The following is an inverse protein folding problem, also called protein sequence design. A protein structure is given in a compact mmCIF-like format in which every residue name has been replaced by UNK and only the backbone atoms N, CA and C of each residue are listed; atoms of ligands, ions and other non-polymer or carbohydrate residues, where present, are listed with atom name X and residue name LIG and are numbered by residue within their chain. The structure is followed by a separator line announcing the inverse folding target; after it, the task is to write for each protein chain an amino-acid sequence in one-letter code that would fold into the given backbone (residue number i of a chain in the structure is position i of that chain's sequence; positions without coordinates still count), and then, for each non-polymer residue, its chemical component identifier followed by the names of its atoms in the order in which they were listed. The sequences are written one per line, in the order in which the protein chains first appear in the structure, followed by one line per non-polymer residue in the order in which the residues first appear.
data_IF_223087682398
#
_entry.id   IF_223087682398
#
_cell.length_a   1.000
_cell.length_b   1.000
_cell.length_c   1.000
_cell.angle_alpha   90.00
_cell.angle_beta   90.00
_cell.angle_gamma   90.00
#
_symmetry.space_group_name_H-M   'P 1'
#
loop_
_entity.id
_entity.type
_entity.pdbx_description
1 polymer ?
#
# COMPACT_ATOMS: atom_id res chain seq x y z
N UNK A 1 -17.82 46.32 48.20
CA UNK A 1 -18.69 46.22 47.31
C UNK A 1 -17.56 46.57 45.73
N UNK A 2 -17.62 45.19 45.28
CA UNK A 2 -16.89 45.65 43.08
C UNK A 2 -16.05 46.86 43.07
N UNK A 3 -14.82 46.73 42.23
CA UNK A 3 -14.39 45.85 41.27
C UNK A 3 -13.55 45.88 41.13
N UNK A 4 -12.79 44.84 40.23
CA UNK A 4 -11.53 44.50 39.87
C UNK A 4 -11.34 45.44 38.33
N UNK A 5 -9.83 44.54 37.51
CA UNK A 5 -9.98 44.56 36.42
C UNK A 5 -8.57 45.94 35.96
N UNK A 6 -7.53 46.02 35.11
CA UNK A 6 -6.76 44.93 33.93
C UNK A 6 -5.60 44.89 34.12
N UNK A 7 -4.95 43.62 34.34
CA UNK A 7 -4.30 42.74 33.10
C UNK A 7 -3.02 43.81 32.48
N UNK A 8 -1.79 43.22 32.68
CA UNK A 8 -1.27 42.82 31.14
C UNK A 8 0.14 42.66 31.63
N UNK A 9 1.28 41.41 31.55
CA UNK A 9 1.52 40.61 30.53
C UNK A 9 2.28 39.80 30.90
N UNK A 10 2.46 38.23 31.01
CA UNK A 10 3.67 37.48 31.06
C UNK A 10 3.86 37.02 30.05
N UNK A 11 5.01 37.33 29.01
CA UNK A 11 5.44 36.64 28.11
C UNK A 11 6.28 35.61 28.09
N UNK A 12 6.14 34.66 27.49
CA UNK A 12 7.20 33.18 26.75
C UNK A 12 8.12 32.09 27.72
N UNK A 13 7.74 31.01 27.44
CA UNK A 13 7.83 30.27 26.47
C UNK A 13 7.85 28.69 26.94
N UNK A 14 7.36 27.88 26.39
CA UNK A 14 7.39 26.37 26.40
C UNK A 14 7.27 26.44 24.96
N UNK A 15 8.56 26.05 24.33
CA UNK A 15 9.12 25.17 23.34
C UNK A 15 8.39 24.01 23.52
N UNK A 16 7.58 23.25 22.73
CA UNK A 16 7.40 22.02 22.71
C UNK A 16 8.19 21.31 21.83
N UNK A 17 9.03 20.49 22.23
CA UNK A 17 9.53 19.59 21.85
C UNK A 17 8.99 18.82 21.05
N UNK A 18 8.68 19.06 19.55
CA UNK A 18 8.49 18.16 18.97
C UNK A 18 9.45 17.05 18.41
N UNK A 19 9.21 15.63 19.21
CA UNK A 19 9.86 14.63 19.06
C UNK A 19 9.42 13.81 17.56
N UNK A 20 10.14 14.82 17.02
CA UNK A 20 10.40 13.93 15.64
C UNK A 20 9.68 12.52 15.51
N UNK A 21 8.84 12.73 14.02
CA UNK A 21 8.13 11.21 13.97
C UNK A 21 9.10 10.43 13.71
N UNK A 22 8.43 9.29 14.15
CA UNK A 22 8.87 8.12 13.24
C UNK A 22 7.52 7.20 13.94
N UNK A 23 6.43 7.08 13.14
CA UNK A 23 5.23 6.32 12.96
C UNK A 23 6.10 4.96 13.03
N UNK A 24 5.70 4.53 13.74
CA UNK A 24 5.82 2.78 14.29
C UNK A 24 4.59 2.23 13.22
N UNK A 25 5.43 2.30 11.78
CA UNK A 25 4.33 1.34 10.76
C UNK A 25 4.31 0.23 11.35
N UNK A 26 2.95 -0.27 11.96
CA UNK A 26 2.94 -1.27 12.59
C UNK A 26 3.51 -2.59 11.75
N UNK A 27 4.40 -2.98 12.27
CA UNK A 27 5.00 -4.50 11.33
C UNK A 27 3.88 -5.10 11.34
N UNK A 28 2.95 -5.81 10.32
CA UNK A 28 2.43 -6.54 10.12
C UNK A 28 2.81 -8.04 10.54
N UNK A 29 2.11 -8.78 11.21
CA UNK A 29 1.86 -10.13 11.42
C UNK A 29 2.64 -11.10 10.36
N UNK A 30 2.89 -12.28 10.53
CA UNK A 30 3.97 -12.75 9.48
C UNK A 30 2.91 -13.27 8.32
N UNK A 31 1.78 -14.20 9.05
CA UNK A 31 0.79 -14.67 8.71
C UNK A 31 0.22 -13.99 7.73
N UNK A 32 -0.41 -12.82 7.37
CA UNK A 32 -0.72 -11.26 6.93
C UNK A 32 0.02 -10.81 5.45
N UNK A 33 1.44 -10.69 6.12
CA UNK A 33 2.47 -10.62 4.68
C UNK A 33 2.33 -11.43 4.00
N UNK A 34 2.88 -13.20 4.59
CA UNK A 34 2.73 -13.99 3.70
C UNK A 34 1.27 -14.30 2.54
N UNK A 35 0.16 -13.74 3.25
CA UNK A 35 -1.34 -14.05 2.43
C UNK A 35 -1.07 -13.15 1.43
N UNK A 36 -0.59 -11.87 2.05
CA UNK A 36 -0.69 -10.83 0.94
C UNK A 36 0.41 -11.26 -0.40
N UNK A 37 1.33 -11.53 0.16
CA UNK A 37 2.42 -11.68 -0.97
C UNK A 37 1.87 -12.89 -2.02
N UNK A 38 1.03 -13.80 -1.86
CA UNK A 38 0.62 -15.27 -2.58
C UNK A 38 -0.45 -14.57 -3.12
N UNK A 39 -1.31 -13.91 -2.31
CA UNK A 39 -1.90 -13.23 -3.40
C UNK A 39 -2.01 -12.17 -4.37
N UNK A 40 -0.40 -11.71 -4.60
CA UNK A 40 0.31 -10.44 -5.00
C UNK A 40 0.76 -11.60 -6.38
N UNK A 41 1.34 -13.02 -5.84
CA UNK A 41 1.84 -14.05 -6.76
C UNK A 41 0.48 -14.52 -7.77
N UNK A 42 -0.53 -14.78 -6.99
CA UNK A 42 -1.18 -15.02 -8.03
C UNK A 42 -1.87 -14.30 -9.04
N UNK A 43 -1.75 -12.84 -8.69
CA UNK A 43 -2.01 -11.95 -9.64
C UNK A 43 -1.23 -11.58 -10.94
N UNK A 44 0.04 -11.89 -10.46
CA UNK A 44 0.61 -11.98 -11.26
C UNK A 44 1.19 -12.84 -12.15
N UNK A 45 0.85 -14.13 -11.90
CA UNK A 45 0.78 -15.31 -12.50
C UNK A 45 -1.02 -14.75 -13.58
N UNK A 46 -1.70 -14.30 -12.94
CA UNK A 46 -3.19 -14.60 -13.66
C UNK A 46 -2.66 -13.30 -14.80
N UNK A 47 -2.14 -11.98 -14.60
CA UNK A 47 -1.61 -11.28 -15.81
C UNK A 47 -0.66 -11.68 -16.88
N UNK A 48 0.04 -12.56 -16.68
CA UNK A 48 0.74 -13.83 -17.61
C UNK A 48 0.22 -14.81 -18.11
N UNK A 49 -0.81 -15.19 -17.56
CA UNK A 49 -2.27 -15.77 -18.45
C UNK A 49 -1.98 -17.25 -17.62
N UNK A 50 -1.48 -17.28 -16.64
CA UNK A 50 -1.13 -18.48 -15.95
C UNK A 50 -1.98 -18.90 -14.82
N UNK A 51 -3.18 -18.07 -14.47
CA UNK A 51 -3.83 -18.20 -13.30
C UNK A 51 -5.29 -17.12 -13.54
N UNK A 52 -6.44 -18.19 -12.83
CA UNK A 52 -7.52 -17.21 -13.28
C UNK A 52 -7.81 -15.81 -12.30
N UNK A 53 -7.87 -14.94 -13.41
CA UNK A 53 -7.93 -13.28 -13.44
C UNK A 53 -8.96 -12.76 -12.11
N UNK A 54 -10.19 -13.18 -12.35
CA UNK A 54 -11.16 -12.73 -11.27
C UNK A 54 -10.95 -13.35 -10.08
N UNK A 55 -10.33 -14.93 -9.42
CA UNK A 55 -9.75 -15.01 -8.47
C UNK A 55 -8.79 -14.46 -7.97
N UNK A 56 -7.90 -13.92 -8.73
CA UNK A 56 -6.48 -13.09 -8.35
C UNK A 56 -6.89 -11.66 -7.78
N UNK A 57 -8.01 -11.28 -8.16
CA UNK A 57 -8.07 -9.94 -7.56
C UNK A 57 -9.16 -9.61 -6.62
N UNK A 58 -10.20 -11.00 -6.86
CA UNK A 58 -11.30 -11.01 -5.46
C UNK A 58 -10.07 -11.32 -4.05
N UNK A 59 -8.94 -12.36 -4.10
CA UNK A 59 -7.80 -12.93 -3.30
C UNK A 59 -6.88 -11.36 -2.24
N UNK A 60 -6.79 -10.29 -3.52
CA UNK A 60 -6.30 -8.99 -2.93
C UNK A 60 -7.33 -8.03 -2.15
N UNK A 61 -8.59 -7.60 -3.11
CA UNK A 61 -9.59 -7.29 -2.41
C UNK A 61 -10.45 -7.61 -1.02
N UNK A 62 -10.19 -9.02 -1.11
CA UNK A 62 -10.52 -9.70 0.21
C UNK A 62 -9.28 -9.62 1.79
N UNK A 63 -8.35 -9.08 1.15
CA UNK A 63 -7.07 -8.69 2.17
C UNK A 63 -6.90 -7.03 2.44
N UNK A 64 -8.26 -6.17 1.78
CA UNK A 64 -7.56 -4.45 1.93
C UNK A 64 -8.06 -4.16 3.09
N UNK A 65 -9.17 -4.93 3.47
CA UNK A 65 -10.18 -4.04 4.81
C UNK A 65 -9.06 -3.75 6.18
N UNK A 66 -8.43 -4.98 5.93
CA UNK A 66 -7.13 -5.25 7.26
C UNK A 66 -6.06 -4.56 7.22
N UNK A 67 -5.73 -4.17 5.71
CA UNK A 67 -3.92 -3.71 5.40
C UNK A 67 -4.34 -2.12 5.75
N UNK A 68 -2.70 -1.82 6.03
CA UNK A 68 -2.25 -0.08 5.98
C UNK A 68 -2.68 0.19 4.95
N UNK A 69 -3.45 1.95 4.80
CA UNK A 69 -4.22 2.78 3.78
C UNK A 69 -3.11 3.04 3.01
N UNK A 70 -1.73 2.78 3.01
CA UNK A 70 -0.98 2.99 2.17
C UNK A 70 -0.43 1.65 1.01
N UNK A 71 -1.02 0.70 1.58
CA UNK A 71 -0.77 -0.53 0.97
C UNK A 71 -1.99 -1.08 0.33
N UNK A 72 -3.20 -0.55 0.70
CA UNK A 72 -4.56 -0.50 0.23
C UNK A 72 -4.67 0.17 -1.33
N UNK A 73 -3.93 1.50 -0.99
CA UNK A 73 -3.73 2.42 -2.01
C UNK A 73 -3.04 1.89 -3.82
N UNK A 74 -2.43 0.74 -3.01
CA UNK A 74 -1.54 0.42 -3.97
C UNK A 74 -1.85 -0.98 -4.89
N UNK A 75 -2.65 -1.63 -3.64
CA UNK A 75 -3.26 -2.99 -4.30
C UNK A 75 -4.53 -2.13 -5.41
N UNK A 76 -5.21 -1.13 -5.04
CA UNK A 76 -6.12 -0.44 -6.15
C UNK A 76 -5.42 -0.34 -7.09
N UNK A 77 -4.40 0.33 -7.02
CA UNK A 77 -3.17 0.45 -8.59
C UNK A 77 -2.98 -0.27 -9.49
N UNK A 78 -2.71 -1.64 -8.71
CA UNK A 78 -2.41 -2.97 -8.95
C UNK A 78 -3.30 -3.66 -9.75
N UNK A 79 -5.00 -3.25 -9.27
CA UNK A 79 -6.11 -3.91 -10.06
C UNK A 79 -6.62 -2.82 -10.85
N UNK A 80 -6.76 -1.73 -10.82
CA UNK A 80 -6.64 -0.83 -12.40
C UNK A 80 -6.07 -1.09 -12.86
N UNK A 81 -4.88 -1.35 -13.17
CA UNK A 81 -3.68 -2.14 -14.09
C UNK A 81 -4.12 -3.09 -15.15
N UNK A 82 -4.58 -4.33 -13.58
CA UNK A 82 -5.39 -5.92 -14.02
C UNK A 82 -6.12 -5.72 -14.55
N UNK A 83 -7.14 -4.97 -14.62
CA UNK A 83 -8.15 -4.78 -14.80
C UNK A 83 -8.33 -4.27 -16.46
N UNK A 84 -7.63 -3.43 -16.61
CA UNK A 84 -6.89 -2.40 -17.88
C UNK A 84 -6.13 -3.71 -19.37
N UNK A 85 -6.15 -4.92 -18.34
CA UNK A 85 -5.91 -5.90 -19.36
C UNK A 85 -6.91 -7.10 -20.01
N UNK A 86 -8.13 -6.84 -19.23
CA UNK A 86 -9.33 -7.42 -19.89
C UNK A 86 -9.42 -7.28 -21.13
N UNK A 87 -9.35 -8.77 -21.49
CA UNK A 87 -9.68 -8.58 -23.17
C UNK A 87 -8.20 -8.23 -24.14
N UNK A 88 -7.25 -7.86 -23.44
CA UNK A 88 -5.70 -8.12 -24.44
C UNK A 88 -5.47 -9.61 -24.55
N UNK A 89 -4.65 -9.52 -25.20
CA UNK A 89 -3.79 -10.88 -25.24
C UNK A 89 -2.79 -11.07 -25.15
N UNK A 90 -2.16 -11.95 -24.01
CA UNK A 90 -0.49 -11.67 -22.91
C UNK A 90 0.21 -11.46 -24.19
N UNK A 91 1.07 -10.82 -24.30
CA UNK A 91 1.81 -10.63 -25.51
C UNK A 91 1.56 -9.95 -26.48
N UNK A 92 0.27 -9.25 -26.34
CA UNK A 92 0.24 -8.06 -27.36
C UNK A 92 1.16 -6.90 -26.99
N UNK A 93 1.34 -6.17 -27.74
CA UNK A 93 2.34 -4.75 -27.12
C UNK A 93 1.67 -3.16 -26.88
N UNK A 94 0.54 -3.88 -26.39
CA UNK A 94 -0.97 -2.86 -25.54
C UNK A 94 -0.86 -3.50 -24.16
N UNK A 95 -0.71 -4.75 -23.91
CA UNK A 95 -0.77 -5.66 -22.67
C UNK A 95 -0.28 -5.15 -21.92
N UNK A 96 -0.44 -4.76 -20.42
CA UNK A 96 0.01 -3.98 -19.46
C UNK A 96 1.51 -4.76 -19.05
N UNK A 97 1.40 -5.95 -19.00
CA UNK A 97 2.90 -6.87 -19.11
C UNK A 97 3.58 -6.44 -19.82
N UNK A 98 3.10 -5.80 -21.16
CA UNK A 98 4.50 -5.98 -22.14
C UNK A 98 4.76 -4.02 -22.43
N UNK A 99 3.77 -3.36 -21.84
CA UNK A 99 3.92 -1.65 -21.76
C UNK A 99 5.00 -1.34 -20.50
N UNK A 100 5.13 -1.74 -19.44
CA UNK A 100 6.00 -2.57 -18.69
C UNK A 100 5.25 -1.61 -16.87
N UNK A 101 3.72 -1.44 -17.52
CA UNK A 101 2.63 -0.71 -16.31
C UNK A 101 2.69 -1.50 -15.22
N UNK A 102 2.20 -3.02 -15.33
CA UNK A 102 2.41 -3.87 -14.42
C UNK A 102 3.30 -3.82 -13.31
N UNK A 103 4.40 -4.02 -14.22
CA UNK A 103 5.66 -4.05 -13.27
C UNK A 103 5.97 -2.91 -12.70
N UNK A 104 5.88 -1.64 -12.77
CA UNK A 104 6.00 -0.63 -12.39
C UNK A 104 5.11 -0.47 -10.62
N UNK A 105 3.41 -0.84 -11.04
CA UNK A 105 2.62 -0.48 -10.02
C UNK A 105 3.10 -1.99 -9.25
N UNK A 106 3.41 -3.02 -9.41
CA UNK A 106 4.36 -4.05 -8.47
C UNK A 106 5.48 -3.48 -7.48
N UNK A 107 6.31 -2.50 -8.44
CA UNK A 107 7.24 -2.31 -7.78
C UNK A 107 6.63 -1.19 -6.70
N UNK A 108 5.84 -0.07 -7.28
CA UNK A 108 5.35 0.85 -6.36
C UNK A 108 4.26 -0.02 -4.98
N UNK A 109 3.99 -1.48 -5.13
CA UNK A 109 3.59 -1.90 -4.41
C UNK A 109 4.30 -2.50 -3.38
N UNK A 110 5.29 -2.92 -3.26
CA UNK A 110 6.27 -3.63 -2.74
C UNK A 110 7.19 -2.87 -2.28
N UNK A 111 7.32 -1.55 -2.47
CA UNK A 111 8.44 -0.57 -1.86
C UNK A 111 6.82 -0.19 -0.38
N UNK A 112 6.04 -0.01 -0.27
CA UNK A 112 4.73 0.28 0.11
C UNK A 112 4.68 -0.88 1.28
N UNK A 113 4.75 -1.99 0.85
CA UNK A 113 4.80 -3.16 1.37
C UNK A 113 6.17 -3.73 2.22
N UNK A 114 7.61 -3.01 1.99
CA UNK A 114 8.67 -3.80 2.60
C UNK A 114 8.62 -3.02 4.14
N UNK A 115 8.06 -1.78 4.60
CA UNK A 115 8.27 -1.34 6.32
C UNK A 115 7.42 -2.28 6.71
N UNK A 116 6.37 -2.93 6.39
CA UNK A 116 5.54 -3.55 6.87
C UNK A 116 5.70 -5.34 6.98
N UNK A 117 6.71 -6.09 6.00
CA UNK A 117 7.01 -7.20 6.57
C UNK A 117 8.66 -7.33 6.24
N UNK A 118 9.04 -7.02 6.91
CA UNK A 118 10.84 -6.69 6.78
C UNK A 118 11.38 -8.32 7.02
N UNK A 119 10.83 -8.90 7.44
CA UNK A 119 10.97 -10.42 7.23
C UNK A 119 11.22 -11.16 6.33
N UNK A 120 10.80 -10.49 4.82
CA UNK A 120 10.46 -10.83 3.79
C UNK A 120 10.94 -10.68 2.71
N UNK A 121 11.55 -11.03 1.88
CA UNK A 121 12.44 -10.04 0.78
C UNK A 121 11.34 -10.04 -0.43
N UNK A 122 11.27 -8.87 -0.95
CA UNK A 122 10.66 -8.43 -2.12
C UNK A 122 10.46 -8.15 -3.32
N UNK A 123 12.44 -7.68 -3.46
CA UNK A 123 13.38 -7.97 -4.34
C UNK A 123 13.10 -9.06 -5.41
N UNK A 124 11.89 -9.77 -6.19
CA UNK A 124 11.95 -10.75 -7.01
C UNK A 124 11.49 -9.29 -8.42
#
# INVERSE_FOLDING_TARGET
MYRSHLIAAALSTVLISGASGALAQGTMGEDKCMAVMMAMSKLEASMAGYADSDQAQAGLIELQPGLPAEISDRIEDLLDVALSAEGIEVGDPSHPMATGEFQKASRDYREALAPHCPSFDLDY
#
